data_IF_113353885935
#
_entry.id   IF_113353885935
#
_cell.length_a   1.000
_cell.length_b   1.000
_cell.length_c   1.000
_cell.angle_alpha   90.00
_cell.angle_beta   90.00
_cell.angle_gamma   90.00
#
_symmetry.space_group_name_H-M   'P 1'
#
loop_
_entity.id
_entity.type
_entity.pdbx_description
1 polymer ?
#
# COMPACT_ATOMS: atom_id res chain seq x y z
N UNK A 1 -14.69 6.27 29.22
CA UNK A 1 -15.13 7.77 28.62
C UNK A 1 -15.76 7.07 27.37
N UNK A 2 -15.77 5.96 27.11
CA UNK A 2 -16.45 5.13 26.37
C UNK A 2 -18.04 4.65 26.02
N UNK A 3 -18.49 5.20 27.89
CA UNK A 3 -19.91 4.38 27.89
C UNK A 3 -21.21 4.98 26.89
N UNK A 4 -21.06 5.99 26.22
CA UNK A 4 -22.20 6.70 25.49
C UNK A 4 -21.56 6.62 23.83
N UNK A 5 -20.07 5.96 23.71
CA UNK A 5 -19.55 6.06 22.20
C UNK A 5 -20.51 5.73 21.11
N UNK A 6 -20.54 5.75 20.16
CA UNK A 6 -21.75 5.09 18.76
C UNK A 6 -20.93 5.06 17.64
N UNK A 7 -21.06 3.68 16.88
CA UNK A 7 -20.14 4.01 15.84
C UNK A 7 -21.34 4.98 14.64
N UNK A 8 -20.16 5.68 13.86
CA UNK A 8 -20.63 6.83 12.91
C UNK A 8 -21.20 5.98 12.07
N UNK A 9 -22.43 6.12 11.25
CA UNK A 9 -23.19 5.44 10.10
C UNK A 9 -22.42 6.33 8.79
N UNK A 10 -22.01 6.93 8.78
CA UNK A 10 -21.11 7.28 7.80
C UNK A 10 -19.36 6.61 7.17
N UNK A 11 -19.18 5.53 8.83
CA UNK A 11 -18.33 4.78 8.48
C UNK A 11 -18.01 3.73 8.55
N UNK A 12 -18.36 2.73 7.44
CA UNK A 12 -18.49 1.35 8.02
C UNK A 12 -17.15 0.37 8.88
N UNK A 13 -15.93 1.22 9.08
CA UNK A 13 -15.52 0.66 9.87
C UNK A 13 -15.12 1.31 11.10
N UNK A 14 -15.83 2.21 11.69
CA UNK A 14 -16.31 3.02 12.97
C UNK A 14 -16.69 2.03 14.04
N UNK A 15 -17.13 0.62 13.32
CA UNK A 15 -18.02 0.23 14.25
C UNK A 15 -16.67 -1.09 14.82
N UNK A 16 -15.61 -1.37 14.38
CA UNK A 16 -14.51 -1.78 14.32
C UNK A 16 -13.55 -1.19 15.51
N UNK A 17 -13.67 0.24 15.06
CA UNK A 17 -12.67 1.04 16.02
C UNK A 17 -13.27 1.00 17.58
N UNK A 18 -14.63 1.10 17.71
CA UNK A 18 -15.65 1.18 18.62
C UNK A 18 -15.21 -0.25 19.53
N UNK A 19 -15.85 -1.15 19.01
CA UNK A 19 -14.27 -2.33 19.42
C UNK A 19 -13.39 -2.90 20.12
N UNK A 20 -12.56 -2.36 19.14
CA UNK A 20 -10.84 -2.40 19.54
C UNK A 20 -10.89 -1.27 21.06
N UNK A 21 -11.30 0.02 20.94
CA UNK A 21 -11.23 0.65 22.17
C UNK A 21 -12.10 0.03 23.26
N UNK A 22 -13.18 -0.58 22.91
CA UNK A 22 -13.59 -1.59 24.42
C UNK A 22 -12.56 -2.64 24.63
N UNK A 23 -11.85 -2.80 24.02
CA UNK A 23 -10.98 -4.01 24.21
C UNK A 23 -9.76 -3.21 24.71
N UNK A 24 -9.19 -2.10 24.99
CA UNK A 24 -8.38 -1.61 25.69
C UNK A 24 -7.79 -0.64 25.10
N UNK A 25 -7.89 -0.34 23.83
CA UNK A 25 -6.60 0.48 23.10
C UNK A 25 -7.25 1.83 23.12
N UNK A 26 -6.02 2.57 23.05
CA UNK A 26 -6.02 4.19 23.08
C UNK A 26 -6.87 4.65 21.98
N UNK A 27 -7.42 5.81 22.49
CA UNK A 27 -7.88 6.70 20.66
C UNK A 27 -6.47 6.86 19.69
N UNK A 28 -5.48 7.12 20.66
CA UNK A 28 -4.25 7.31 19.70
C UNK A 28 -3.80 6.25 19.26
N UNK A 29 -3.65 4.82 19.18
CA UNK A 29 -3.41 3.36 18.89
C UNK A 29 -4.13 3.60 17.77
N UNK A 30 -5.22 3.58 18.22
CA UNK A 30 -6.55 3.88 16.96
C UNK A 30 -6.29 4.09 15.75
N UNK A 31 -5.96 5.60 15.98
CA UNK A 31 -5.54 6.28 15.10
C UNK A 31 -4.34 5.80 14.33
N UNK A 32 -3.04 5.91 15.05
CA UNK A 32 -1.93 5.47 14.28
C UNK A 32 -1.60 4.33 13.89
N UNK A 33 -2.81 3.44 13.94
CA UNK A 33 -2.67 2.01 13.36
C UNK A 33 -3.83 2.20 12.26
N UNK A 34 -4.12 3.15 11.37
CA UNK A 34 -5.31 3.51 10.62
C UNK A 34 -6.14 2.51 10.89
N UNK A 35 -6.65 2.50 11.97
CA UNK A 35 -7.86 0.95 11.66
C UNK A 35 -9.15 1.51 11.09
N UNK A 36 -9.41 3.01 10.52
CA UNK A 36 -10.26 3.27 10.04
C UNK A 36 -10.04 4.01 8.63
N UNK A 37 -8.68 3.76 7.76
CA UNK A 37 -8.06 3.81 6.77
C UNK A 37 -8.63 2.92 5.68
N UNK A 38 -8.61 3.12 4.37
CA UNK A 38 -9.29 2.54 3.55
C UNK A 38 -7.65 1.82 2.57
N UNK A 39 -6.84 1.59 3.04
CA UNK A 39 -5.65 1.01 2.22
C UNK A 39 -4.96 0.34 4.18
N UNK A 40 -4.52 -1.22 4.03
CA UNK A 40 -3.50 -1.45 5.24
C UNK A 40 -2.67 -0.07 5.36
N UNK A 41 -2.30 -0.25 6.71
CA UNK A 41 -1.31 0.59 7.10
C UNK A 41 -0.46 -0.58 8.51
N UNK A 42 0.87 0.10 8.00
CA UNK A 42 2.06 -0.86 8.64
C UNK A 42 2.82 0.38 9.42
N UNK A 43 2.33 0.02 10.66
CA UNK A 43 3.33 0.87 12.18
C UNK A 43 4.19 -0.32 12.18
N UNK A 44 5.68 0.33 12.07
CA UNK A 44 6.73 -0.55 12.66
C UNK A 44 8.00 -0.25 12.05
N UNK A 45 9.29 -1.03 12.15
CA UNK A 45 10.45 -0.62 11.43
C UNK A 45 9.89 -1.47 9.76
N UNK A 46 11.19 -0.54 9.39
CA UNK A 46 11.12 -0.86 7.74
C UNK A 46 10.74 -2.42 7.45
N UNK A 47 11.90 -3.93 8.45
CA UNK A 47 11.26 -4.75 7.96
C UNK A 47 9.53 -5.05 7.97
N UNK A 48 9.03 -5.01 8.72
CA UNK A 48 7.75 -5.22 9.02
C UNK A 48 6.58 -4.53 7.29
N UNK A 49 7.45 -3.76 7.07
CA UNK A 49 6.34 -3.03 5.98
C UNK A 49 6.97 -4.22 4.82
N UNK A 50 8.08 -4.58 4.74
CA UNK A 50 8.94 -5.29 3.33
C UNK A 50 8.52 -6.31 3.79
N UNK A 51 8.08 -7.14 4.82
CA UNK A 51 7.52 -8.72 5.11
C UNK A 51 5.81 -8.60 4.63
N UNK A 52 5.33 -7.83 5.02
CA UNK A 52 3.61 -7.33 4.46
C UNK A 52 3.68 -7.26 2.93
N UNK A 53 4.75 -6.49 2.18
CA UNK A 53 4.64 -6.16 0.97
C UNK A 53 5.32 -7.25 -0.10
N UNK A 54 6.09 -8.21 0.97
CA UNK A 54 6.54 -9.69 0.07
C UNK A 54 5.40 -10.72 0.00
N UNK A 55 5.04 -11.13 1.60
CA UNK A 55 3.08 -11.45 1.45
C UNK A 55 2.71 -11.44 0.33
N UNK A 56 1.89 -10.47 0.19
CA UNK A 56 1.00 -10.23 -0.62
C UNK A 56 1.45 -10.49 -2.21
N UNK A 57 2.89 -9.88 -2.72
CA UNK A 57 3.35 -10.41 -3.87
C UNK A 57 3.94 -11.53 -4.29
N UNK A 58 4.00 -12.35 -2.86
CA UNK A 58 4.15 -14.25 -3.47
C UNK A 58 2.81 -14.50 -3.14
N UNK A 59 2.05 -14.17 -2.44
CA UNK A 59 0.30 -14.30 -2.91
C UNK A 59 -0.04 -14.91 -4.04
N UNK A 60 1.21 -13.67 -5.34
CA UNK A 60 0.36 -13.29 -6.34
C UNK A 60 -1.36 -12.52 -6.33
N UNK A 61 -1.19 -11.87 -5.28
CA UNK A 61 -2.15 -10.84 -4.96
C UNK A 61 -1.84 -9.49 -6.16
N UNK A 62 -0.81 -8.65 -6.09
CA UNK A 62 -0.27 -7.77 -6.54
C UNK A 62 0.38 -7.81 -7.49
N UNK A 63 0.86 -6.93 -8.46
CA UNK A 63 2.30 -6.97 -9.45
C UNK A 63 3.05 -5.73 -8.85
N UNK A 64 2.37 -4.96 -7.37
CA UNK A 64 3.05 -3.51 -7.03
C UNK A 64 2.07 -3.00 -6.22
N UNK A 65 2.71 -1.76 -5.68
CA UNK A 65 2.22 -1.05 -4.71
C UNK A 65 2.13 0.48 -4.79
N UNK A 66 1.23 0.64 -4.44
CA UNK A 66 0.90 2.70 -3.98
C UNK A 66 1.52 2.89 -2.84
N UNK A 67 2.67 3.76 -2.42
CA UNK A 67 2.64 4.01 -1.15
C UNK A 67 1.96 5.39 -1.16
N UNK A 68 1.62 5.74 0.25
CA UNK A 68 1.14 7.01 0.52
C UNK A 68 1.89 6.90 2.07
N UNK A 69 2.78 7.85 2.05
CA UNK A 69 3.64 8.32 3.88
C UNK A 69 2.57 9.13 4.58
N UNK A 70 2.49 8.80 5.97
CA UNK A 70 1.98 9.93 6.56
C UNK A 70 2.16 11.37 6.94
N UNK A 71 3.83 11.43 7.10
CA UNK A 71 4.45 12.63 6.52
C UNK A 71 5.07 12.51 5.58
N UNK A 72 4.86 13.78 4.74
CA UNK A 72 5.42 13.99 3.00
C UNK A 72 7.12 14.63 3.41
N UNK A 73 7.18 15.08 4.69
CA UNK A 73 8.60 15.25 4.64
C UNK A 73 9.72 14.51 5.16
N UNK A 74 8.87 13.35 5.14
CA UNK A 74 10.50 12.18 5.42
C UNK A 74 9.86 10.92 5.07
N UNK A 75 8.95 10.64 5.27
CA UNK A 75 8.44 9.48 5.28
C UNK A 75 8.34 8.32 3.78
N UNK A 76 8.93 9.49 3.04
CA UNK A 76 9.26 8.67 1.34
C UNK A 76 11.12 8.46 1.74
N UNK A 77 11.58 9.28 2.26
CA UNK A 77 13.06 8.75 3.07
C UNK A 77 13.54 7.58 3.86
N UNK A 78 12.44 7.72 5.13
CA UNK A 78 12.45 6.25 5.74
C UNK A 78 11.90 5.40 4.86
N UNK A 79 11.35 5.39 3.67
CA UNK A 79 10.83 3.89 2.94
C UNK A 79 11.69 3.78 2.41
N UNK A 80 12.65 4.65 1.56
CA UNK A 80 13.63 4.33 0.41
C UNK A 80 14.69 3.66 1.75
N UNK A 81 15.13 4.04 2.88
CA UNK A 81 16.48 3.53 3.37
C UNK A 81 16.43 2.95 4.32
N UNK A 82 14.94 2.04 4.38
CA UNK A 82 14.48 1.37 5.32
C UNK A 82 13.93 -0.18 4.69
N UNK A 83 13.20 0.46 3.97
CA UNK A 83 12.34 -0.73 3.16
C UNK A 83 13.21 -1.43 1.49
N UNK A 84 13.52 -0.44 1.59
CA UNK A 84 13.88 -0.47 -0.44
C UNK A 84 15.32 -2.01 -0.46
N UNK A 85 15.91 -1.19 0.25
CA UNK A 85 17.23 -2.25 0.85
C UNK A 85 16.53 -3.45 1.00
N UNK A 86 15.94 -3.81 1.60
CA UNK A 86 15.57 -5.17 2.64
C UNK A 86 14.80 -5.92 1.09
N UNK A 87 14.18 -5.54 0.34
CA UNK A 87 13.00 -5.61 -0.99
C UNK A 87 14.35 -6.13 -1.81
N UNK A 88 15.34 -5.41 -2.50
CA UNK A 88 16.65 -5.95 -3.37
C UNK A 88 17.33 -6.70 -2.68
N UNK A 89 17.53 -6.87 -1.31
CA UNK A 89 18.38 -8.09 -0.77
C UNK A 89 17.94 -9.57 -0.78
N UNK A 90 16.49 -8.99 -0.68
CA UNK A 90 15.12 -10.59 -1.28
C UNK A 90 15.42 -10.58 -2.73
N UNK A 91 15.81 -9.65 -3.48
CA UNK A 91 15.39 -9.80 -4.30
C UNK A 91 13.55 -9.94 -5.40
N UNK A 92 13.37 -9.19 -4.68
CA UNK A 92 12.06 -8.32 -4.90
C UNK A 92 11.78 -6.74 -5.34
N UNK A 93 13.22 -6.45 -5.70
CA UNK A 93 12.63 -5.08 -5.98
C UNK A 93 14.20 -4.97 -6.41
N UNK A 94 14.29 -3.92 -7.93
CA UNK A 94 15.59 -3.96 -8.82
C UNK A 94 16.60 -3.13 -8.05
N UNK A 95 17.87 -3.03 -8.15
CA UNK A 95 18.64 -2.55 -7.86
C UNK A 95 19.46 -1.28 -8.57
N UNK A 96 18.93 -1.53 -9.95
CA UNK A 96 19.03 -0.31 -10.48
C UNK A 96 18.15 -0.66 -12.03
N UNK A 97 17.26 0.86 -13.00
CA UNK A 97 16.69 0.82 -14.06
C UNK A 97 17.54 0.46 -14.83
N UNK A 98 17.08 -1.04 -15.63
CA UNK A 98 17.58 -1.57 -17.14
C UNK A 98 17.34 -0.17 -17.86
N UNK A 99 16.03 -0.27 -18.26
CA UNK A 99 15.44 0.51 -19.24
C UNK A 99 15.22 2.40 -19.64
N UNK A 100 15.63 2.73 -20.64
CA UNK A 100 15.48 3.94 -20.56
C UNK A 100 13.93 5.13 -20.66
N UNK A 101 13.37 3.85 -20.75
CA UNK A 101 11.51 4.17 -20.58
C UNK A 101 10.80 3.41 -19.67
N UNK A 102 9.74 4.38 -19.00
CA UNK A 102 8.96 3.48 -17.99
C UNK A 102 8.33 2.06 -18.40
N UNK A 103 8.27 2.19 -19.68
CA UNK A 103 7.45 0.52 -20.68
C UNK A 103 8.52 -0.33 -20.59
N UNK A 104 9.67 0.07 -20.97
CA UNK A 104 10.75 -0.91 -20.80
C UNK A 104 11.35 -1.11 -19.01
N UNK A 105 11.15 -0.50 -18.42
CA UNK A 105 11.68 -0.94 -16.72
C UNK A 105 10.36 -1.62 -16.09
N UNK A 106 9.10 -1.37 -16.99
CA UNK A 106 7.96 -2.85 -16.77
C UNK A 106 7.64 -3.57 -17.52
N UNK A 107 8.49 -3.64 -18.63
CA UNK A 107 9.05 -5.00 -19.21
C UNK A 107 7.57 -5.02 -20.31
N UNK A 108 6.82 -3.84 -20.76
CA UNK A 108 5.33 -3.95 -21.19
C UNK A 108 6.45 -3.75 -23.15
N UNK A 109 6.07 -4.41 -23.90
CA UNK A 109 5.89 -4.06 -25.46
C UNK A 109 5.52 -2.35 -25.82
N UNK A 110 6.63 -2.16 -26.65
CA UNK A 110 5.93 -1.04 -27.13
C UNK A 110 5.06 -0.75 -28.11
N UNK A 111 3.90 0.36 -27.71
CA UNK A 111 2.76 0.74 -28.42
C UNK A 111 3.02 2.01 -28.71
N UNK A 112 2.81 1.92 -29.71
CA UNK A 112 2.40 3.27 -30.47
C UNK A 112 0.89 3.15 -31.27
N UNK A 113 -0.11 4.22 -30.78
CA UNK A 113 -0.87 4.50 -31.54
C UNK A 113 -2.54 3.67 -30.82
N UNK A 114 -3.48 3.70 -31.84
CA UNK A 114 -4.71 3.02 -29.95
C UNK A 114 -4.02 1.48 -30.05
N UNK A 115 -4.51 1.43 -29.12
CA UNK A 115 -4.63 0.11 -28.71
C UNK A 115 -5.36 -1.19 -29.51
N UNK A 116 -4.86 -1.83 -29.81
CA UNK A 116 -6.03 -3.15 -30.79
C UNK A 116 -6.88 -3.87 -29.88
N UNK A 117 -7.07 -3.77 -29.01
CA UNK A 117 -7.79 -4.62 -27.50
C UNK A 117 -9.11 -3.30 -27.79
N UNK A 118 -9.25 -2.22 -27.74
CA UNK A 118 -10.19 -0.85 -28.15
C UNK A 118 -10.70 -0.74 -29.52
N UNK A 119 -9.47 -1.53 -30.39
CA UNK A 119 -10.39 -1.30 -32.14
C UNK A 119 -10.97 -2.43 -32.24
N UNK A 120 -10.84 -3.47 -32.05
CA UNK A 120 -11.69 -4.12 -31.97
C UNK A 120 -13.89 -4.09 -31.16
N UNK A 121 -13.48 -3.14 -30.34
CA UNK A 121 -14.68 -2.49 -29.74
C UNK A 121 -15.72 -2.03 -30.72
N UNK A 122 -14.97 -1.51 -31.79
CA UNK A 122 -16.01 -0.67 -32.87
C UNK A 122 -17.26 -1.04 -33.68
N UNK A 123 -16.62 -2.36 -33.66
CA UNK A 123 -18.20 -3.30 -33.99
C UNK A 123 -19.16 -3.89 -33.91
N UNK A 124 -19.87 -3.61 -32.23
CA UNK A 124 -20.90 -4.11 -31.97
C UNK A 124 -21.84 -2.59 -31.94
#
# INVERSE_FOLDING_TARGET
>A
QLTNARPSPYDPRSAHALKIAKEGWSLRDIIAHGVIDYHPVIVGPGVEAADHMQEWFEAGAVDGFWITPDVNADGIDAFVDEVVPILQQRGLFHEDYEGETFRANLGVPDQYGIDPRIMNHKNK
#
